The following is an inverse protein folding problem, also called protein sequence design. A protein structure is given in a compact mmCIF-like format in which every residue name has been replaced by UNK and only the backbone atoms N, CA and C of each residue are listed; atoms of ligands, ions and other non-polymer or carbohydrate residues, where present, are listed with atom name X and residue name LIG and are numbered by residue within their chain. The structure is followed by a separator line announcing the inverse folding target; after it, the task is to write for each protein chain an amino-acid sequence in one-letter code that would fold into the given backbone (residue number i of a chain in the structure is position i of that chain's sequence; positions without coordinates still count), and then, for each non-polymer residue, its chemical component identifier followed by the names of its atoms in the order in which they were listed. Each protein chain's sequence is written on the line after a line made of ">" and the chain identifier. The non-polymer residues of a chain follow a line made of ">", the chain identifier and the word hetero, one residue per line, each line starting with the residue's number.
data_IF_407045925168
#
_entry.id   IF_407045925168
#
_cell.length_a   1.000
_cell.length_b   1.000
_cell.length_c   1.000
_cell.angle_alpha   90.00
_cell.angle_beta   90.00
_cell.angle_gamma   90.00
#
_symmetry.space_group_name_H-M   'P 1'
#
loop_
_entity.id
_entity.type
_entity.pdbx_description
1 polymer ?
#
# COMPACT_ATOMS: atom_id res chain seq x y z
N UNK A 1 2.76 -22.19 -1.46
CA UNK A 1 2.11 -21.08 -2.18
C UNK A 1 3.06 -20.12 -2.05
N UNK A 2 3.16 -19.74 -3.47
CA UNK A 2 3.64 -18.48 -3.69
C UNK A 2 2.93 -17.31 -4.19
N UNK A 3 2.01 -17.35 -4.81
CA UNK A 3 0.54 -16.69 -5.31
C UNK A 3 -0.53 -16.14 -4.92
N UNK A 4 -1.13 -16.05 -4.06
CA UNK A 4 -2.61 -16.13 -4.05
C UNK A 4 -3.76 -14.95 -3.95
N UNK A 5 -4.55 -14.99 -4.74
CA UNK A 5 -5.21 -14.01 -5.39
C UNK A 5 -6.39 -14.23 -4.87
N UNK A 6 -7.42 -13.11 -4.05
CA UNK A 6 -8.28 -12.89 -3.82
C UNK A 6 -9.41 -11.44 -3.88
N UNK A 7 -8.95 -11.49 -5.29
CA UNK A 7 -9.65 -10.24 -5.80
C UNK A 7 -10.87 -10.60 -6.01
N UNK A 8 -11.91 -9.47 -5.74
CA UNK A 8 -13.51 -9.80 -5.74
C UNK A 8 -13.94 -10.95 -5.08
N UNK A 9 -13.62 -11.20 -3.75
CA UNK A 9 -13.86 -12.38 -3.13
C UNK A 9 -15.06 -11.88 -2.23
N UNK A 10 -15.48 -11.14 -1.78
CA UNK A 10 -16.47 -10.62 -0.86
C UNK A 10 -15.73 -9.81 0.34
N UNK A 11 -14.63 -10.00 0.50
CA UNK A 11 -14.14 -9.75 1.58
C UNK A 11 -14.48 -7.97 2.61
N UNK A 12 -14.78 -8.33 3.76
CA UNK A 12 -14.98 -7.14 4.44
C UNK A 12 -14.40 -7.26 5.64
N UNK A 13 -14.74 -6.13 6.02
CA UNK A 13 -14.15 -6.00 7.78
C UNK A 13 -14.72 -7.34 8.78
N UNK A 14 -15.90 -7.77 8.93
CA UNK A 14 -16.00 -8.85 9.64
C UNK A 14 -15.61 -10.19 9.35
N UNK A 15 -14.69 -10.27 7.48
CA UNK A 15 -14.00 -11.21 7.35
C UNK A 15 -12.71 -10.91 7.57
N UNK A 16 -11.97 -10.01 7.63
CA UNK A 16 -10.88 -9.58 7.79
C UNK A 16 -10.56 -9.74 8.80
N UNK A 17 -11.33 -9.29 10.21
CA UNK A 17 -11.02 -9.16 11.44
C UNK A 17 -11.12 -11.15 11.65
N UNK A 18 -11.85 -12.13 11.08
CA UNK A 18 -11.72 -13.53 11.37
C UNK A 18 -9.85 -14.03 10.65
N UNK A 19 -9.71 -13.42 10.20
CA UNK A 19 -8.65 -14.51 9.40
C UNK A 19 -7.58 -13.59 9.28
N UNK A 20 -6.12 -14.74 9.84
CA UNK A 20 -4.43 -14.25 10.41
C UNK A 20 -3.90 -14.54 8.83
N UNK A 21 -3.66 -13.83 8.06
CA UNK A 21 -2.70 -14.19 7.18
C UNK A 21 -1.44 -14.31 7.67
N UNK A 22 -0.71 -14.27 9.32
CA UNK A 22 0.39 -14.80 9.36
C UNK A 22 1.21 -16.08 9.00
N UNK A 23 0.05 -17.43 8.63
CA UNK A 23 0.30 -18.77 8.32
C UNK A 23 0.91 -18.78 6.77
N UNK A 24 0.63 -17.25 5.86
CA UNK A 24 1.20 -17.62 5.05
C UNK A 24 2.55 -17.22 4.68
N UNK A 25 3.48 -17.57 5.34
CA UNK A 25 4.33 -17.35 5.56
C UNK A 25 5.49 -17.34 4.35
N UNK A 26 5.59 -18.34 3.07
CA UNK A 26 5.97 -18.49 1.85
C UNK A 26 5.55 -17.59 0.56
N UNK A 27 4.02 -16.91 0.77
CA UNK A 27 3.47 -15.99 0.01
C UNK A 27 4.73 -15.06 -0.64
N UNK A 28 4.44 -14.89 -2.18
CA UNK A 28 5.35 -13.75 -2.24
C UNK A 28 4.30 -12.88 -3.40
N UNK A 29 3.11 -13.28 -3.59
CA UNK A 29 2.43 -12.23 -3.98
C UNK A 29 0.67 -12.69 -3.52
N UNK A 30 0.40 -11.54 -3.01
CA UNK A 30 -0.96 -10.99 -2.65
C UNK A 30 -1.97 -10.49 -3.73
N UNK A 31 -3.00 -10.47 -4.25
CA UNK A 31 -3.68 -9.76 -4.54
C UNK A 31 -5.53 -9.62 -4.00
N UNK A 32 -5.34 -8.65 -3.00
CA UNK A 32 -6.75 -8.13 -2.45
C UNK A 32 -7.93 -7.28 -2.95
N UNK A 33 -7.52 -7.01 -4.56
CA UNK A 33 -8.46 -5.82 -5.25
C UNK A 33 -9.98 -6.18 -5.18
N UNK A 34 -10.58 -5.11 -5.55
CA UNK A 34 -12.23 -4.57 -5.24
C UNK A 34 -12.88 -5.71 -4.44
N UNK A 35 -12.08 -5.78 -3.28
CA UNK A 35 -12.91 -5.74 -1.79
C UNK A 35 -13.46 -4.56 -0.72
N UNK A 36 -14.71 -4.55 0.12
CA UNK A 36 -15.06 -4.01 0.58
C UNK A 36 -14.64 -3.95 2.36
N UNK A 37 -13.17 -4.02 2.62
CA UNK A 37 -12.42 -3.91 4.13
C UNK A 37 -12.40 -2.06 4.04
N UNK A 38 -12.23 -1.78 5.10
CA UNK A 38 -11.75 -0.51 5.76
C UNK A 38 -10.14 -0.82 6.54
N UNK A 39 -9.57 -1.62 6.71
CA UNK A 39 -8.49 -2.05 6.87
C UNK A 39 -7.73 -3.59 6.40
N UNK A 40 -6.27 -3.39 6.15
CA UNK A 40 -5.69 -4.75 5.40
C UNK A 40 -5.85 -6.27 6.62
N UNK A 41 -6.29 -6.99 6.30
CA UNK A 41 -6.32 -8.32 7.18
C UNK A 41 -5.09 -8.48 8.03
N UNK A 42 -5.89 -8.74 9.56
CA UNK A 42 -4.14 -9.25 10.40
C UNK A 42 -3.55 -9.86 9.66
N UNK A 43 -2.21 -9.39 10.33
CA UNK A 43 -0.86 -10.44 9.60
C UNK A 43 -0.24 -10.40 8.15
N UNK A 44 -0.63 -9.04 7.89
CA UNK A 44 0.16 -8.98 6.51
C UNK A 44 1.19 -8.51 6.44
N UNK A 45 1.58 -7.53 7.67
CA UNK A 45 2.94 -7.11 7.94
C UNK A 45 3.87 -8.54 8.60
N UNK A 46 3.45 -9.21 8.61
CA UNK A 46 4.47 -10.54 8.52
C UNK A 46 4.62 -11.54 7.94
N UNK A 47 4.58 -11.17 6.61
CA UNK A 47 4.66 -12.05 5.12
C UNK A 47 6.23 -11.41 4.65
N UNK A 48 6.91 -11.71 5.75
CA UNK A 48 8.39 -11.79 5.52
C UNK A 48 9.19 -12.11 4.23
N UNK A 49 8.15 -12.93 3.16
CA UNK A 49 8.13 -12.98 1.98
C UNK A 49 7.54 -12.40 0.83
N UNK A 50 6.78 -11.70 1.34
CA UNK A 50 5.50 -11.03 0.20
C UNK A 50 6.13 -9.93 -0.49
N UNK A 51 6.06 -10.01 -2.06
CA UNK A 51 7.16 -8.98 -2.74
C UNK A 51 5.94 -8.15 -3.69
N UNK A 52 4.53 -8.67 -3.79
CA UNK A 52 3.85 -8.02 -4.64
C UNK A 52 2.57 -8.07 -3.43
N UNK A 53 1.91 -6.61 -3.19
CA UNK A 53 0.60 -6.40 -2.94
C UNK A 53 -0.02 -5.84 -3.38
N UNK A 54 -1.26 -6.27 -4.12
CA UNK A 54 -2.43 -5.06 -4.74
C UNK A 54 -3.58 -4.96 -4.25
N UNK A 55 -4.17 -3.85 -3.76
CA UNK A 55 -5.35 -3.70 -3.05
C UNK A 55 -6.17 -2.90 -4.06
N UNK A 56 -5.97 -2.87 -5.40
CA UNK A 56 -6.83 -2.11 -6.18
C UNK A 56 -8.22 -2.00 -6.25
N UNK A 57 -8.61 -0.86 -6.09
CA UNK A 57 -10.64 -0.59 -6.58
C UNK A 57 -11.12 -1.03 -5.10
N UNK A 58 -10.06 -1.95 -3.58
CA UNK A 58 -10.55 -1.06 -2.43
C UNK A 58 -11.10 -0.14 -1.85
N UNK A 59 -12.45 0.72 -2.35
CA UNK A 59 -12.87 1.91 -2.21
C UNK A 59 -12.83 2.09 -0.96
N UNK A 60 -13.42 1.48 -0.02
CA UNK A 60 -13.41 1.43 1.64
C UNK A 60 -12.02 1.60 2.48
N UNK A 61 -10.79 1.00 1.63
CA UNK A 61 -9.62 0.83 2.44
C UNK A 61 -9.70 2.31 3.03
N UNK A 62 -9.76 2.33 4.56
CA UNK A 62 -8.82 3.85 4.98
C UNK A 62 -7.65 4.16 5.23
N UNK A 63 -7.13 3.16 5.26
CA UNK A 63 -5.61 2.69 5.96
C UNK A 63 -4.62 1.98 5.61
N UNK A 64 -3.93 2.02 5.58
CA UNK A 64 -2.56 0.89 5.44
C UNK A 64 -1.54 0.92 6.35
N UNK A 65 -1.60 0.01 7.67
CA UNK A 65 -0.58 0.22 9.11
C UNK A 65 0.89 -0.36 8.89
N UNK A 66 0.38 -1.60 8.48
CA UNK A 66 1.77 -2.56 8.49
C UNK A 66 1.65 -3.22 7.05
N UNK A 67 2.53 -2.78 6.68
CA UNK A 67 3.36 -3.22 5.75
C UNK A 67 4.33 -4.18 5.32
N UNK A 68 4.80 -5.21 4.66
CA UNK A 68 5.74 -6.47 5.39
C UNK A 68 7.22 -5.74 5.00
N UNK A 69 8.26 -5.96 5.53
CA UNK A 69 9.70 -5.29 5.11
C UNK A 69 10.37 -5.53 3.58
N UNK A 70 9.61 -6.76 3.13
CA UNK A 70 10.50 -7.42 1.99
C UNK A 70 9.56 -7.10 0.87
N UNK A 71 8.73 -6.16 0.79
CA UNK A 71 7.49 -5.68 -0.13
C UNK A 71 8.44 -4.68 -1.17
N UNK A 72 8.53 -5.76 -2.67
CA UNK A 72 8.80 -4.60 -3.77
C UNK A 72 7.93 -3.61 -4.38
N UNK A 73 6.63 -4.36 -4.17
CA UNK A 73 5.49 -3.09 -5.00
C UNK A 73 4.42 -3.25 -3.93
N UNK A 74 3.61 -2.09 -3.72
CA UNK A 74 2.62 -1.78 -3.66
C UNK A 74 1.16 -0.97 -4.52
N UNK A 75 0.48 -1.90 -4.93
CA UNK A 75 -0.63 -1.00 -6.26
C UNK A 75 -1.46 -0.98 -5.57
N UNK A 76 -1.81 0.61 -5.65
CA UNK A 76 -3.33 0.85 -4.68
C UNK A 76 -3.29 1.97 -5.89
N UNK A 77 -4.75 1.37 -6.50
CA UNK A 77 -5.38 1.97 -8.02
C UNK A 77 -6.48 2.57 -7.45
N UNK A 78 -7.31 3.77 -7.72
CA UNK A 78 -9.00 3.87 -6.90
C UNK A 78 -9.44 3.51 -5.84
N UNK A 79 -8.12 3.41 -4.92
CA UNK A 79 -8.78 3.44 -3.19
C UNK A 79 -8.78 4.63 -2.58
N UNK A 80 -10.64 4.89 -3.38
CA UNK A 80 -10.93 6.47 -2.92
C UNK A 80 -11.27 6.80 -1.49
N UNK A 81 -11.23 5.72 -0.49
CA UNK A 81 -10.97 6.38 0.48
C UNK A 81 -10.30 6.39 1.46
N UNK A 82 -8.88 5.98 1.13
CA UNK A 82 -7.38 5.93 1.33
C UNK A 82 -7.14 7.08 1.86
N UNK A 83 -6.66 7.24 3.27
CA UNK A 83 -6.72 8.65 3.99
C UNK A 83 -5.14 8.48 4.47
N UNK A 84 -3.99 7.48 4.87
CA UNK A 84 -2.86 7.26 5.25
C UNK A 84 -2.48 5.88 4.85
N UNK A 85 -0.98 6.15 4.94
CA UNK A 85 -0.20 4.61 4.22
C UNK A 85 1.44 5.04 5.23
N UNK A 86 1.17 3.82 5.65
CA UNK A 86 2.41 3.52 6.89
C UNK A 86 2.89 2.79 5.75
N UNK A 87 4.65 3.25 5.58
CA UNK A 87 5.81 2.73 5.39
C UNK A 87 6.50 1.81 6.42
N UNK A 88 7.27 0.67 6.19
CA UNK A 88 7.64 0.27 7.32
C UNK A 88 9.52 0.61 6.85
N UNK A 89 9.87 0.74 8.67
CA UNK A 89 11.70 1.96 8.70
C UNK A 89 12.43 1.11 8.10
N UNK A 90 12.24 -0.18 7.91
CA UNK A 90 13.37 -0.94 7.44
C UNK A 90 12.89 -2.27 5.94
N UNK A 91 13.03 -1.20 4.89
CA UNK A 91 12.87 -2.16 3.66
C UNK A 91 14.04 -2.80 3.40
N UNK A 92 14.23 -4.09 2.62
CA UNK A 92 15.05 -5.14 1.91
C UNK A 92 15.22 -4.50 0.61
N UNK A 93 14.54 -4.39 -0.25
CA UNK A 93 14.26 -4.51 -1.55
C UNK A 93 13.97 -3.41 -2.96
N UNK A 94 14.20 -2.25 -2.38
CA UNK A 94 14.15 -0.79 -3.00
C UNK A 94 12.55 -0.86 -3.73
N UNK A 95 11.94 -0.85 -2.80
CA UNK A 95 10.05 -1.00 -2.79
C UNK A 95 9.61 0.42 -3.49
N UNK A 96 8.66 -0.05 -4.45
CA UNK A 96 7.65 0.74 -5.29
C UNK A 96 6.34 0.96 -4.22
N UNK A 97 5.87 1.70 -4.52
CA UNK A 97 4.55 2.09 -4.32
C UNK A 97 3.76 3.08 -5.03
N UNK A 98 2.59 2.55 -6.09
CA UNK A 98 1.55 3.51 -6.75
C UNK A 98 0.73 3.58 -6.24
N UNK A 99 0.09 5.02 -5.59
CA UNK A 99 -1.05 5.77 -5.36
C UNK A 99 -1.57 6.29 -6.56
N UNK A 100 -2.31 5.36 -7.03
CA UNK A 100 -3.08 6.58 -8.25
C UNK A 100 -4.73 6.32 -8.01
N UNK A 101 -5.25 7.48 -8.03
CA UNK A 101 -6.52 8.13 -8.00
C UNK A 101 -6.84 7.61 -6.49
N UNK A 102 -6.09 7.66 -5.16
CA UNK A 102 -6.26 7.66 -3.77
C UNK A 102 -6.28 8.98 -3.41
N UNK A 103 -7.72 9.43 -3.69
CA UNK A 103 -8.59 11.19 -3.91
C UNK A 103 -8.34 12.04 -2.17
N UNK A 104 -8.43 10.92 -1.45
CA UNK A 104 -8.73 11.19 0.40
C UNK A 104 -7.27 10.90 0.78
N UNK A 105 -6.23 10.60 0.42
CA UNK A 105 -4.70 10.38 0.85
C UNK A 105 -4.40 11.51 1.65
N UNK A 106 -4.16 11.99 3.03
CA UNK A 106 -3.89 13.08 3.44
C UNK A 106 -2.26 12.99 3.96
N UNK A 107 -2.26 11.98 3.88
CA UNK A 107 -0.44 11.41 4.70
C UNK A 107 0.22 10.10 4.13
N UNK A 108 1.41 10.14 4.45
CA UNK A 108 2.26 8.95 3.87
C UNK A 108 3.31 9.00 5.63
N UNK A 109 3.08 8.11 6.26
CA UNK A 109 3.88 8.20 7.41
C UNK A 109 5.35 7.01 7.65
N UNK A 110 6.23 7.22 8.24
CA UNK A 110 7.51 6.76 8.07
C UNK A 110 8.49 7.11 6.81
N UNK A 111 7.86 7.90 6.08
CA UNK A 111 9.24 8.59 5.27
C UNK A 111 10.69 9.19 6.07
N UNK A 112 10.63 9.56 7.12
CA UNK A 112 11.19 9.95 7.94
C UNK A 112 12.60 9.35 8.85
N UNK A 113 13.18 8.35 8.03
CA UNK A 113 14.10 7.98 9.01
C UNK A 113 15.32 7.58 7.75
N UNK A 114 16.57 7.85 7.94
CA UNK A 114 18.07 7.75 7.26
C UNK A 114 18.36 6.17 6.83
N UNK A 115 16.95 4.83 7.11
CA UNK A 115 17.05 3.94 5.91
C UNK A 115 15.57 4.00 5.00
N UNK A 116 15.08 5.21 4.61
CA UNK A 116 13.89 5.24 4.28
C UNK A 116 14.17 5.30 2.49
N UNK A 117 15.79 5.49 2.33
CA UNK A 117 15.95 5.98 1.14
C UNK A 117 16.10 5.60 0.05
N UNK A 118 14.90 4.03 -0.01
CA UNK A 118 14.67 3.37 -1.26
C UNK A 118 13.49 3.04 -1.68
N UNK A 119 12.27 3.43 -0.76
CA UNK A 119 11.07 3.67 -1.64
C UNK A 119 10.48 4.85 -2.53
N UNK A 120 10.53 4.25 -3.88
CA UNK A 120 10.08 5.03 -4.87
C UNK A 120 8.43 5.14 -4.97
N UNK A 121 7.61 6.60 -4.44
CA UNK A 121 6.56 6.39 -4.60
C UNK A 121 5.69 7.17 -5.54
N UNK A 122 5.19 6.77 -6.34
CA UNK A 122 4.52 7.68 -7.41
C UNK A 122 2.92 7.69 -7.16
N UNK A 123 2.53 8.83 -7.26
CA UNK A 123 1.15 9.38 -5.98
C UNK A 123 0.35 10.23 -7.93
N UNK A 124 -0.52 9.47 -8.47
CA UNK A 124 -0.99 9.85 -9.52
C UNK A 124 -2.18 10.39 -9.45
N UNK A 125 -2.59 11.44 -9.64
CA UNK A 125 -4.17 12.27 -9.62
C UNK A 125 -4.41 12.38 -11.07
N UNK A 126 -5.48 12.25 -11.43
CA UNK A 126 -5.91 13.30 -13.12
C UNK A 126 -6.12 14.76 -12.79
N UNK A 127 -5.54 15.25 -13.51
CA UNK A 127 -5.30 16.61 -13.87
C UNK A 127 -6.44 17.99 -13.16
N UNK A 128 -7.27 17.33 -12.98
CA UNK A 128 -8.50 17.59 -12.31
C UNK A 128 -9.18 17.92 -10.89
N UNK A 129 -8.18 17.23 -9.97
CA UNK A 129 -7.43 17.00 -8.76
C UNK A 129 -7.56 18.30 -8.10
N UNK A 130 -8.35 18.82 -7.49
CA UNK A 130 -8.11 20.06 -6.62
C UNK A 130 -7.39 19.82 -5.16
N UNK A 131 -6.58 18.89 -4.87
CA UNK A 131 -6.12 19.13 -4.08
C UNK A 131 -4.13 19.46 -3.75
N UNK A 132 -3.97 20.37 -3.89
CA UNK A 132 -3.13 21.03 -3.85
C UNK A 132 -2.01 20.70 -2.83
N UNK A 133 -2.13 20.51 -1.78
CA UNK A 133 -1.21 19.75 -0.56
C UNK A 133 -0.15 18.52 -1.07
N UNK A 134 -0.75 17.59 -1.78
CA UNK A 134 -0.57 16.57 -2.00
C UNK A 134 0.50 16.30 -3.06
N UNK A 135 0.25 17.49 -4.32
CA UNK A 135 1.27 17.48 -5.73
C UNK A 135 2.71 18.05 -4.83
N UNK A 136 2.72 18.86 -3.59
CA UNK A 136 4.19 19.21 -3.05
C UNK A 136 4.57 17.76 -2.73
N UNK A 137 3.80 16.58 -2.00
CA UNK A 137 4.69 15.66 -1.26
C UNK A 137 4.75 14.93 -2.33
N UNK A 138 4.28 14.53 -3.84
CA UNK A 138 4.83 13.93 -4.93
C UNK A 138 5.77 14.34 -5.86
N UNK A 139 5.91 16.41 -5.84
CA UNK A 139 7.21 16.48 -6.11
C UNK A 139 8.42 16.48 -5.80
N UNK A 140 8.15 16.40 -3.98
CA UNK A 140 9.45 16.53 -3.00
C UNK A 140 10.02 15.01 -3.28
N UNK A 141 8.91 13.99 -3.10
CA UNK A 141 10.01 12.87 -3.70
C UNK A 141 10.90 12.68 -4.68
N UNK A 142 10.16 13.25 -5.86
CA UNK A 142 10.86 13.43 -7.21
C UNK A 142 12.41 14.12 -7.29
N UNK A 143 12.46 14.76 -6.46
CA UNK A 143 13.93 15.64 -6.41
C UNK A 143 15.31 15.07 -6.00
N UNK A 144 15.17 13.53 -5.32
CA UNK A 144 16.61 12.63 -5.34
C UNK A 144 16.55 11.95 -6.38
N UNK A 145 16.89 12.33 -7.68
CA UNK A 145 17.63 11.13 -8.73
C UNK A 145 18.08 12.37 -9.74
N UNK A 146 19.33 13.03 -9.01
CA UNK A 146 20.54 13.57 -9.87
C UNK A 146 21.54 13.29 -9.04
N UNK A 147 22.29 12.62 -9.10
CA UNK A 147 23.95 12.33 -8.91
C UNK A 147 24.73 10.95 -9.43
#
# INVERSE_FOLDING_TARGET
>A
MKCLKFSNSGLSDRTTNCVDFRGLSSLEELDLSQNNFSSLPSGIGFLSKLLILSVRECIKLVSISDLPSNLHCLDAFRCSSMKSVRIPIQSKNSPSMVLNRCYMLEEIQGIEGPSNNYWSIEVYFPSDSSNNSLKSLAEVTCQCQIG
#
